data_IF_760889959760
#
_entry.id   IF_760889959760
#
_cell.length_a   1.000
_cell.length_b   1.000
_cell.length_c   1.000
_cell.angle_alpha   90.00
_cell.angle_beta   90.00
_cell.angle_gamma   90.00
#
_symmetry.space_group_name_H-M   'P 1'
#
loop_
_entity.id
_entity.type
_entity.pdbx_description
1 polymer ?
#
# COMPACT_ATOMS: atom_id res chain seq x y z
N UNK A 1 -23.03 -13.94 26.88
CA UNK A 1 -22.17 -12.90 26.69
C UNK A 1 -21.74 -12.60 27.47
N UNK A 2 -21.60 -12.52 28.98
CA UNK A 2 -20.80 -12.20 30.08
C UNK A 2 -19.89 -12.89 29.94
N UNK A 3 -19.36 -13.90 30.18
CA UNK A 3 -18.47 -14.92 30.09
C UNK A 3 -17.27 -14.83 28.73
N UNK A 4 -17.89 -14.54 27.89
CA UNK A 4 -17.46 -13.95 26.44
C UNK A 4 -16.32 -13.15 26.40
N UNK A 5 -16.97 -11.80 26.92
CA UNK A 5 -16.41 -10.91 27.14
C UNK A 5 -15.09 -10.91 28.46
N UNK A 6 -15.74 -11.48 29.22
CA UNK A 6 -14.68 -11.99 30.44
C UNK A 6 -13.40 -12.33 29.46
N UNK A 7 -13.53 -13.75 28.69
CA UNK A 7 -12.03 -14.67 28.17
C UNK A 7 -12.08 -14.08 27.18
N UNK A 8 -12.31 -12.45 26.48
CA UNK A 8 -11.82 -11.67 25.79
C UNK A 8 -10.94 -10.83 26.06
N UNK A 9 -10.94 -10.09 27.33
CA UNK A 9 -10.58 -9.22 28.17
C UNK A 9 -9.32 -10.19 28.68
N UNK A 10 -9.54 -11.07 29.06
CA UNK A 10 -8.02 -12.06 29.24
C UNK A 10 -7.20 -11.98 28.48
N UNK A 11 -7.63 -12.63 27.28
CA UNK A 11 -7.23 -13.21 25.73
C UNK A 11 -6.16 -11.91 25.58
N UNK A 12 -7.19 -10.56 25.58
CA UNK A 12 -6.19 -8.85 25.33
C UNK A 12 -5.00 -8.95 26.25
N UNK A 13 -5.67 -9.11 27.50
CA UNK A 13 -4.60 -8.53 28.47
C UNK A 13 -3.21 -9.52 28.28
N UNK A 14 -3.20 -11.20 28.17
CA UNK A 14 -2.38 -12.16 27.84
C UNK A 14 -1.73 -11.57 26.73
N UNK A 15 -2.22 -11.28 25.63
CA UNK A 15 -1.48 -10.52 24.30
C UNK A 15 -0.78 -9.74 24.26
N UNK A 16 -1.25 -8.64 25.67
CA UNK A 16 -0.53 -7.67 25.69
C UNK A 16 0.60 -7.77 26.39
N UNK A 17 0.40 -8.38 27.41
CA UNK A 17 1.45 -8.94 28.50
C UNK A 17 2.88 -9.48 27.31
N UNK A 18 2.60 -10.33 27.02
CA UNK A 18 3.38 -10.88 25.90
C UNK A 18 4.26 -9.88 24.75
N UNK A 19 3.17 -9.64 24.20
CA UNK A 19 3.63 -8.44 23.15
C UNK A 19 4.80 -7.24 23.76
N UNK A 20 4.34 -6.64 25.38
CA UNK A 20 4.99 -5.83 25.82
C UNK A 20 6.54 -6.34 26.26
N UNK A 21 6.63 -7.70 26.42
CA UNK A 21 7.87 -8.37 27.23
C UNK A 21 8.93 -8.96 26.01
N UNK A 22 8.04 -8.93 24.98
CA UNK A 22 8.94 -9.05 23.31
C UNK A 22 9.30 -7.50 22.78
N UNK A 23 8.28 -6.73 23.25
CA UNK A 23 8.63 -5.47 22.54
C UNK A 23 10.32 -4.91 23.00
N UNK A 24 11.11 -5.17 23.35
CA UNK A 24 12.28 -5.11 24.00
C UNK A 24 12.91 -5.42 23.10
N UNK A 25 12.76 -6.63 22.99
CA UNK A 25 13.63 -7.58 21.87
C UNK A 25 13.71 -7.62 20.49
N UNK A 26 12.05 -7.54 19.99
CA UNK A 26 11.85 -6.58 18.60
C UNK A 26 12.71 -5.46 18.52
N UNK A 27 12.63 -4.08 19.42
CA UNK A 27 13.08 -2.94 19.01
C UNK A 27 14.58 -2.98 19.35
N UNK A 28 15.42 -3.68 20.29
CA UNK A 28 16.50 -4.14 20.17
C UNK A 28 17.44 -4.97 18.55
N UNK A 29 16.16 -5.52 18.05
CA UNK A 29 16.25 -6.54 16.58
C UNK A 29 16.04 -4.95 15.75
N UNK A 30 15.21 -4.45 15.79
CA UNK A 30 15.06 -3.30 14.59
C UNK A 30 15.91 -2.90 14.39
N UNK A 31 16.79 -2.01 16.27
CA UNK A 31 17.63 -0.99 16.22
C UNK A 31 18.86 -1.49 15.48
N UNK A 32 19.47 -2.47 15.52
CA UNK A 32 20.52 -3.33 14.78
C UNK A 32 20.37 -3.45 13.34
N UNK A 33 19.04 -3.75 13.03
CA UNK A 33 19.22 -3.76 11.38
C UNK A 33 19.48 -1.92 11.01
N UNK A 34 18.88 -1.69 11.47
CA UNK A 34 18.84 0.16 11.38
C UNK A 34 20.25 0.91 11.48
N UNK A 35 20.61 0.27 12.37
CA UNK A 35 22.63 0.79 12.57
C UNK A 35 23.24 -0.44 11.26
N UNK A 36 22.91 -1.63 10.99
CA UNK A 36 23.77 -1.87 9.98
C UNK A 36 23.67 -1.24 8.46
N UNK A 37 21.94 -1.03 8.23
CA UNK A 37 21.99 -0.15 7.17
C UNK A 37 22.56 1.19 7.13
N UNK A 38 22.83 2.10 8.12
CA UNK A 38 23.57 3.05 8.16
C UNK A 38 24.63 2.71 7.80
N UNK A 39 25.31 1.81 8.84
CA UNK A 39 26.79 1.47 8.71
C UNK A 39 27.06 1.12 7.12
N UNK A 40 26.30 0.87 6.15
CA UNK A 40 26.21 0.36 4.71
C UNK A 40 26.05 1.46 3.78
N UNK A 41 25.79 2.98 4.39
CA UNK A 41 25.24 4.06 3.50
C UNK A 41 26.86 4.33 3.53
N UNK A 42 27.21 4.53 5.13
CA UNK A 42 28.89 5.55 5.00
C UNK A 42 29.84 4.60 4.46
N UNK A 43 29.59 3.67 4.35
CA UNK A 43 31.02 2.29 3.47
C UNK A 43 31.15 2.75 1.79
N UNK A 44 30.00 2.82 1.20
CA UNK A 44 29.76 2.45 0.11
C UNK A 44 28.25 3.19 -0.72
N UNK A 45 27.87 4.48 -0.43
CA UNK A 45 27.11 5.36 -1.01
C UNK A 45 26.32 5.12 -1.83
N UNK A 46 26.95 4.76 -3.14
CA UNK A 46 26.34 4.97 -4.46
C UNK A 46 25.64 3.55 -4.65
N UNK A 47 26.41 2.64 -3.96
CA UNK A 47 25.94 1.22 -4.03
C UNK A 47 24.71 0.88 -3.10
N UNK A 48 24.89 1.77 -1.88
CA UNK A 48 23.56 1.69 -1.08
C UNK A 48 22.50 2.43 -1.94
N UNK A 49 22.71 3.52 -2.57
CA UNK A 49 21.68 4.31 -3.03
C UNK A 49 20.82 3.17 -4.04
N UNK A 50 21.75 2.56 -5.35
CA UNK A 50 20.88 1.76 -5.90
C UNK A 50 20.39 0.31 -5.41
N UNK A 51 20.52 -0.17 -4.27
CA UNK A 51 20.36 -1.30 -3.66
C UNK A 51 18.69 -0.32 -3.30
N UNK A 52 19.24 0.53 -2.54
CA UNK A 52 17.83 1.00 -1.67
C UNK A 52 16.34 1.76 -3.02
N UNK A 53 17.22 2.13 -4.26
CA UNK A 53 16.04 2.66 -5.07
C UNK A 53 15.67 1.11 -6.13
N UNK A 54 16.40 -0.10 -5.85
CA UNK A 54 15.88 -1.15 -6.53
C UNK A 54 14.91 -1.53 -5.74
N UNK A 55 15.15 -1.91 -4.48
CA UNK A 55 14.12 -2.19 -3.37
C UNK A 55 12.93 -1.43 -2.73
N UNK A 56 13.26 -0.05 -3.22
CA UNK A 56 12.18 0.42 -2.88
C UNK A 56 11.27 0.45 -4.15
N UNK A 57 11.62 0.14 -5.66
CA UNK A 57 10.61 0.46 -7.14
C UNK A 57 10.00 -1.28 -6.54
N UNK A 58 10.45 -2.14 -6.36
CA UNK A 58 10.21 -3.46 -6.18
C UNK A 58 8.59 -3.60 -4.69
N UNK A 59 9.00 -3.08 -4.43
CA UNK A 59 8.19 -2.55 -2.59
C UNK A 59 6.93 -2.07 -2.89
N UNK A 60 6.90 -0.69 -3.72
CA UNK A 60 5.61 -0.17 -4.12
C UNK A 60 4.85 -0.89 -5.32
N UNK A 61 5.26 -2.18 -5.87
CA UNK A 61 4.47 -2.79 -6.62
C UNK A 61 3.36 -3.82 -6.02
N UNK A 62 3.96 -4.05 -4.19
CA UNK A 62 3.52 -5.07 -4.01
C UNK A 62 2.29 -4.18 -3.05
N UNK A 63 1.47 -5.42 -2.63
CA UNK A 63 -0.05 -4.88 -1.70
C UNK A 63 0.35 -4.48 -0.53
N UNK A 64 1.56 -4.63 0.06
CA UNK A 64 2.21 -4.27 1.20
C UNK A 64 2.11 -2.98 1.49
N UNK A 65 2.12 -2.76 2.58
CA UNK A 65 1.80 -1.15 3.58
C UNK A 65 2.75 -0.18 2.83
N UNK A 66 2.38 1.11 2.76
CA UNK A 66 3.53 1.91 1.97
C UNK A 66 3.92 2.50 3.10
N UNK A 67 3.11 2.43 4.36
CA UNK A 67 4.04 3.57 5.06
C UNK A 67 5.09 3.47 6.06
N UNK A 68 5.09 1.93 6.55
CA UNK A 68 6.36 1.31 7.17
C UNK A 68 7.61 2.16 6.09
N UNK A 69 7.88 1.72 4.73
CA UNK A 69 8.46 2.34 4.07
C UNK A 69 9.28 3.72 3.56
N UNK A 70 8.22 4.74 3.73
CA UNK A 70 8.43 5.84 3.61
C UNK A 70 9.24 6.48 4.65
N UNK A 71 8.71 5.73 6.19
CA UNK A 71 9.19 6.21 7.40
C UNK A 71 10.98 5.98 7.29
N UNK A 72 11.34 4.40 6.55
CA UNK A 72 12.39 3.72 6.79
C UNK A 72 13.32 4.72 5.90
N UNK A 73 12.60 5.20 4.29
CA UNK A 73 13.26 6.22 3.32
C UNK A 73 13.66 7.24 3.86
N UNK A 74 12.54 7.66 4.82
CA UNK A 74 13.07 9.18 5.67
C UNK A 74 13.84 9.48 6.94
N UNK A 75 14.03 7.94 7.32
CA UNK A 75 14.78 7.76 8.46
C UNK A 75 16.61 8.00 7.91
N UNK A 76 16.65 7.20 6.59
CA UNK A 76 18.46 6.95 5.72
C UNK A 76 18.83 7.96 5.18
N UNK A 77 17.15 8.63 4.65
CA UNK A 77 17.75 9.71 3.64
C UNK A 77 17.21 11.39 4.19
N UNK A 78 16.92 11.53 5.20
CA UNK A 78 16.11 12.56 5.86
C UNK A 78 15.11 13.22 5.16
N UNK A 79 15.09 14.21 4.13
CA UNK A 79 13.68 14.64 3.73
C UNK A 79 13.47 14.23 2.17
N UNK A 80 15.07 13.63 1.25
CA UNK A 80 15.05 13.52 0.22
C UNK A 80 14.37 11.83 0.51
N UNK A 81 14.20 11.19 1.53
CA UNK A 81 13.54 10.17 1.20
C UNK A 81 12.17 10.33 1.20
N UNK A 82 11.23 10.96 1.78
CA UNK A 82 10.48 11.22 1.52
C UNK A 82 9.99 11.93 -0.17
N UNK A 83 10.73 12.63 -0.20
CA UNK A 83 10.67 13.05 -1.55
C UNK A 83 10.97 11.92 -2.78
N UNK A 84 11.86 11.07 -2.60
CA UNK A 84 11.89 9.67 -3.39
C UNK A 84 10.86 9.21 -3.41
N UNK A 85 9.84 9.20 -1.97
CA UNK A 85 9.29 7.57 -1.61
C UNK A 85 8.09 7.87 -2.53
N UNK A 86 7.53 9.46 -2.59
CA UNK A 86 6.28 9.80 -3.16
C UNK A 86 6.62 9.77 -4.80
N UNK A 87 7.94 10.26 -5.47
CA UNK A 87 8.37 9.43 -6.80
C UNK A 87 7.62 8.20 -7.33
N UNK A 88 8.88 6.92 -5.78
CA UNK A 88 8.24 5.86 -6.61
C UNK A 88 6.61 5.59 -6.21
N UNK A 89 6.25 6.23 -5.16
CA UNK A 89 4.58 6.05 -5.47
C UNK A 89 3.98 6.21 -6.22
N UNK A 90 4.33 7.41 -7.31
CA UNK A 90 3.38 7.94 -8.38
C UNK A 90 3.90 7.00 -9.68
N UNK A 91 5.10 6.94 -9.45
CA UNK A 91 5.75 5.40 -10.68
C UNK A 91 4.75 4.41 -10.47
N UNK A 92 5.11 3.79 -9.12
CA UNK A 92 4.18 2.19 -8.72
C UNK A 92 2.61 2.13 -9.26
N UNK A 93 1.79 3.41 -8.67
CA UNK A 93 0.70 3.75 -8.70
C UNK A 93 0.16 3.69 -10.15
N UNK A 94 1.06 4.64 -11.22
CA UNK A 94 0.76 4.70 -12.81
C UNK A 94 1.19 3.19 -13.49
N UNK A 95 2.31 2.49 -12.68
CA UNK A 95 2.63 1.01 -13.20
C UNK A 95 1.31 0.10 -12.89
N UNK A 96 0.98 0.12 -11.91
CA UNK A 96 -0.35 -1.10 -11.31
C UNK A 96 -1.15 -0.86 -12.21
N UNK A 97 -1.96 0.40 -12.01
CA UNK A 97 -2.62 1.07 -12.98
C UNK A 97 -2.58 0.56 -14.47
N UNK A 98 -1.97 0.84 -15.45
CA UNK A 98 -1.49 0.57 -16.71
C UNK A 98 -1.44 -0.90 -17.03
N UNK A 99 -0.65 -1.52 -16.01
CA UNK A 99 -0.94 -3.54 -15.92
C UNK A 99 -2.18 -3.80 -15.79
N UNK A 100 -3.27 -3.15 -14.82
CA UNK A 100 -4.45 -3.57 -14.30
C UNK A 100 -5.25 -3.33 -15.91
N UNK A 101 -5.62 -2.00 -16.31
CA UNK A 101 -6.11 -1.12 -17.26
C UNK A 101 -5.40 -2.09 -18.54
N UNK A 102 -4.54 -2.28 -19.15
CA UNK A 102 -4.26 -2.90 -20.15
C UNK A 102 -4.06 -4.60 -20.34
N UNK A 103 -3.44 -5.63 -19.12
CA UNK A 103 -3.33 -6.65 -18.94
C UNK A 103 -4.32 -7.62 -18.16
N UNK A 104 -4.51 -7.04 -16.94
CA UNK A 104 -5.97 -7.52 -16.26
C UNK A 104 -7.01 -7.23 -16.51
N UNK A 105 -7.33 -6.57 -17.29
CA UNK A 105 -8.71 -6.26 -18.08
C UNK A 105 -8.97 -6.71 -19.16
N UNK A 106 -8.12 -6.95 -20.36
CA UNK A 106 -8.04 -8.03 -21.48
C UNK A 106 -8.40 -9.27 -20.98
N UNK A 107 -7.37 -9.72 -19.98
CA UNK A 107 -7.62 -11.36 -19.37
C UNK A 107 -8.90 -11.68 -18.92
N UNK A 108 -9.49 -10.61 -18.12
CA UNK A 108 -10.42 -10.95 -16.84
C UNK A 108 -11.86 -10.66 -17.73
N UNK A 109 -11.67 -10.56 -19.35
CA UNK A 109 -12.90 -9.85 -19.85
C UNK A 109 -13.26 -11.50 -20.68
N UNK A 110 -12.21 -12.44 -20.44
CA UNK A 110 -12.89 -14.03 -20.57
C UNK A 110 -13.99 -14.02 -20.20
N UNK A 111 -15.45 -14.27 -20.22
CA UNK A 111 -16.42 -15.03 -20.27
C UNK A 111 -16.99 -14.87 -19.13
N UNK A 112 -16.50 -15.53 -18.11
CA UNK A 112 -17.27 -16.02 -16.49
C UNK A 112 -17.26 -14.76 -15.68
N UNK A 113 -16.26 -14.16 -15.84
CA UNK A 113 -15.51 -12.55 -14.76
C UNK A 113 -16.66 -11.51 -15.03
N UNK A 114 -16.84 -11.44 -16.46
CA UNK A 114 -18.18 -10.81 -16.67
C UNK A 114 -19.62 -11.13 -16.19
N UNK A 115 -20.04 -12.06 -15.76
CA UNK A 115 -21.12 -12.62 -15.52
C UNK A 115 -20.91 -12.51 -14.15
N UNK A 116 -20.42 -13.00 -13.33
CA UNK A 116 -20.49 -12.43 -12.10
C UNK A 116 -20.01 -11.03 -11.54
N UNK A 117 -19.14 -10.19 -11.95
CA UNK A 117 -18.92 -8.90 -11.70
C UNK A 117 -20.76 -8.15 -12.23
N UNK A 118 -21.03 -8.35 -13.56
CA UNK A 118 -22.22 -7.20 -14.18
C UNK A 118 -23.94 -7.99 -12.93
N UNK A 119 -23.50 -9.18 -12.42
CA UNK A 119 -24.50 -9.30 -11.77
C UNK A 119 -24.91 -8.53 -10.26
N UNK A 120 -23.77 -8.38 -9.86
CA UNK A 120 -23.29 -8.10 -8.29
C UNK A 120 -23.51 -6.23 -8.44
N UNK A 121 -23.43 -6.11 -9.37
CA UNK A 121 -22.47 -4.30 -9.61
C UNK A 121 -24.08 -3.85 -9.74
N UNK A 122 -24.92 -4.50 -10.58
CA UNK A 122 -26.25 -4.11 -10.43
C UNK A 122 -27.05 -3.57 -9.26
N UNK A 123 -26.72 -4.14 -8.24
CA UNK A 123 -26.97 -3.48 -6.55
C UNK A 123 -27.03 -2.64 -6.43
N UNK A 124 -25.93 -1.99 -6.87
CA UNK A 124 -24.54 -0.51 -6.68
C UNK A 124 -24.67 0.85 -7.70
N UNK A 125 -26.15 0.56 -7.96
CA UNK A 125 -26.56 2.03 -9.13
C UNK A 125 -26.07 3.11 -8.83
N UNK A 126 -26.28 3.27 -7.00
CA UNK A 126 -26.01 4.62 -6.47
C UNK A 126 -24.80 4.95 -6.79
N UNK A 127 -23.58 4.16 -7.71
CA UNK A 127 -22.39 4.76 -7.63
C UNK A 127 -22.38 5.57 -9.20
N UNK A 128 -23.06 5.43 -9.44
CA UNK A 128 -22.99 5.83 -11.25
C UNK A 128 -23.14 7.76 -11.26
N UNK A 129 -23.94 8.31 -9.89
CA UNK A 129 -23.85 9.64 -10.14
C UNK A 129 -23.07 10.39 -9.65
N UNK A 130 -21.64 9.84 -8.37
CA UNK A 130 -21.13 10.09 -7.95
C UNK A 130 -19.76 9.33 -8.10
N UNK A 131 -19.41 9.25 -9.42
CA UNK A 131 -18.06 7.78 -9.49
C UNK A 131 -17.02 8.74 -9.08
N UNK A 132 -16.57 10.10 -9.44
CA UNK A 132 -15.67 10.37 -8.98
C UNK A 132 -15.45 10.64 -7.23
N UNK A 133 -16.42 11.14 -6.57
CA UNK A 133 -16.41 10.91 -5.09
C UNK A 133 -16.27 10.11 -4.71
N UNK A 134 -16.84 9.24 -4.90
CA UNK A 134 -17.11 7.62 -4.03
C UNK A 134 -15.45 6.84 -4.73
N UNK A 135 -14.81 7.06 -5.46
CA UNK A 135 -13.74 6.51 -5.98
C UNK A 135 -12.74 7.05 -5.39
N UNK A 136 -12.73 8.66 -5.23
CA UNK A 136 -11.88 9.23 -3.92
C UNK A 136 -11.92 9.19 -2.60
N UNK A 137 -13.04 8.32 -2.06
CA UNK A 137 -12.99 8.29 -0.80
C UNK A 137 -12.52 7.22 -0.55
N UNK A 138 -12.96 5.92 -1.15
CA UNK A 138 -11.89 4.90 -1.33
C UNK A 138 -10.67 4.83 -1.50
N UNK A 139 -10.20 5.22 -1.52
CA UNK A 139 -8.28 6.15 -1.28
C UNK A 139 -8.05 5.93 0.48
N UNK A 140 -8.84 5.83 1.07
CA UNK A 140 -8.62 5.98 2.64
C UNK A 140 -9.22 4.55 3.19
N UNK A 141 -9.87 3.84 2.31
CA UNK A 141 -10.53 2.44 3.21
C UNK A 141 -9.23 1.17 2.21
N UNK A 142 -9.46 1.70 1.21
CA UNK A 142 -8.45 0.37 0.29
C UNK A 142 -7.20 0.44 0.21
N UNK A 143 -6.34 -0.22 0.88
CA UNK A 143 -5.30 0.08 0.53
C UNK A 143 -4.45 0.31 -0.92
N UNK A 144 -3.53 1.09 -0.94
CA UNK A 144 -3.35 2.00 -2.17
C UNK A 144 -2.77 0.75 -3.30
N UNK A 145 -2.23 -0.57 -2.61
CA UNK A 145 -2.10 -1.55 -4.21
C UNK A 145 -3.40 -1.51 -4.85
N UNK A 146 -4.39 -2.03 -4.17
CA UNK A 146 -5.83 -2.95 -4.55
C UNK A 146 -6.41 -1.44 -5.05
N UNK A 147 -6.44 -0.30 -4.63
CA UNK A 147 -7.13 0.92 -5.21
C UNK A 147 -6.61 1.53 -6.75
N UNK A 148 -5.40 1.11 -7.10
CA UNK A 148 -4.49 1.56 -8.37
C UNK A 148 -5.28 0.29 -9.49
N UNK A 149 -5.11 -1.30 -8.65
CA UNK A 149 -5.86 -1.90 -9.33
C UNK A 149 -7.52 -1.72 -9.83
N UNK A 150 -8.14 -1.20 -9.11
CA UNK A 150 -9.85 -1.43 -8.86
C UNK A 150 -9.76 -0.17 -9.54
N UNK A 151 -9.13 1.15 -9.99
CA UNK A 151 -9.42 2.10 -10.97
C UNK A 151 -8.86 1.47 -12.11
N UNK A 152 -7.62 0.81 -12.47
CA UNK A 152 -7.30 0.69 -13.95
C UNK A 152 -8.46 -0.66 -14.42
N UNK A 153 -9.11 -1.37 -13.71
CA UNK A 153 -10.39 -2.12 -13.98
C UNK A 153 -11.62 -1.12 -14.66
N UNK A 154 -11.83 -0.04 -13.88
CA UNK A 154 -12.93 0.77 -13.91
C UNK A 154 -12.70 1.43 -15.23
N UNK A 155 -11.21 1.69 -16.22
CA UNK A 155 -11.04 2.38 -17.45
C UNK A 155 -11.44 3.28 -16.94
N UNK A 156 -11.11 4.31 -15.88
CA UNK A 156 -10.94 5.75 -15.76
C UNK A 156 -10.13 6.54 -17.03
N UNK A 157 -10.13 7.80 -17.27
CA UNK A 157 -9.26 8.28 -17.89
C UNK A 157 -7.97 8.34 -17.43
N UNK A 158 -6.82 8.27 -17.63
CA UNK A 158 -5.39 8.82 -17.23
C UNK A 158 -5.20 9.71 -16.71
N UNK A 159 -6.05 11.06 -17.39
CA UNK A 159 -6.36 12.36 -16.45
C UNK A 159 -6.52 12.53 -15.02
N UNK A 160 -8.02 11.32 -15.20
CA UNK A 160 -8.84 11.69 -13.81
C UNK A 160 -8.02 11.02 -12.85
N UNK A 161 -7.29 10.27 -12.81
CA UNK A 161 -5.88 8.77 -12.06
C UNK A 161 -5.10 10.22 -11.65
N UNK A 162 -4.52 11.25 -12.43
CA UNK A 162 -3.60 11.87 -11.70
C UNK A 162 -4.28 12.94 -11.01
N UNK A 163 -5.47 13.79 -11.17
CA UNK A 163 -6.26 14.73 -10.99
C UNK A 163 -6.43 13.70 -9.03
N UNK A 164 -7.24 12.35 -9.39
CA UNK A 164 -7.70 12.26 -8.43
C UNK A 164 -6.48 11.69 -7.26
N UNK A 165 -5.24 11.07 -7.54
CA UNK A 165 -4.07 10.71 -6.61
C UNK A 165 -3.37 11.95 -6.19
N UNK A 166 -3.38 13.51 -6.77
CA UNK A 166 -2.64 14.04 -6.71
C UNK A 166 -3.48 15.78 -6.03
N UNK A 167 -4.91 15.99 -6.33
CA UNK A 167 -5.41 17.18 -5.68
C UNK A 167 -5.86 17.26 -4.59
N UNK A 168 -5.22 16.66 -3.61
CA UNK A 168 -5.26 16.32 -2.10
C UNK A 168 -4.04 17.02 -1.24
#
# INVERSE_FOLDING_TARGET
KKNISILFILFISIFLIYFFTEYENLFNYIEKILLFILSQKDKNYLQFLALMIFLNFFYFLTPLPVFPLIILNGFVFGYLGFVFSIIFITLGSALIFSFSKFFLRKNLSNSLYKRFIKSKIKKYKFMKKNENSTIFLSRYIIPYFFHNIFFGLYNLNIKFFFINNFSS
#
